data_IF_148200774628
#
_entry.id   IF_148200774628
#
_cell.length_a   1.000
_cell.length_b   1.000
_cell.length_c   1.000
_cell.angle_alpha   90.00
_cell.angle_beta   90.00
_cell.angle_gamma   90.00
#
_symmetry.space_group_name_H-M   'P 1'
#
loop_
_entity.id
_entity.type
_entity.pdbx_description
1 polymer ?
#
# COMPACT_ATOMS: atom_id res chain seq x y z
N UNK A 1 -16.99 21.70 11.03
CA UNK A 1 -17.26 20.10 10.58
C UNK A 1 -19.09 19.46 10.70
N UNK A 2 -19.16 19.47 10.19
CA UNK A 2 -20.91 18.74 10.17
C UNK A 2 -20.91 17.08 10.21
N UNK A 3 -21.91 17.24 11.15
CA UNK A 3 -22.40 15.73 11.49
C UNK A 3 -22.94 14.73 10.03
N UNK A 4 -23.18 15.51 9.29
CA UNK A 4 -23.52 14.98 7.89
C UNK A 4 -22.17 14.78 6.84
N UNK A 5 -21.04 15.04 7.26
CA UNK A 5 -19.71 14.48 6.06
C UNK A 5 -19.32 12.98 7.01
N UNK A 6 -19.15 12.54 7.82
CA UNK A 6 -19.30 11.33 8.43
C UNK A 6 -20.12 10.60 8.24
N UNK A 7 -21.47 10.61 8.43
CA UNK A 7 -22.04 9.88 7.82
C UNK A 7 -22.25 9.17 6.29
N UNK A 8 -22.06 9.75 5.44
CA UNK A 8 -21.64 9.64 4.15
C UNK A 8 -20.28 8.79 3.73
N UNK A 9 -19.41 9.15 4.67
CA UNK A 9 -18.13 8.36 4.31
C UNK A 9 -18.07 7.10 5.25
N UNK A 10 -18.99 6.83 6.10
CA UNK A 10 -19.64 5.58 7.11
C UNK A 10 -20.66 4.24 5.71
N UNK A 11 -21.56 5.51 5.47
CA UNK A 11 -22.34 4.63 4.24
C UNK A 11 -21.18 4.18 3.04
N UNK A 12 -20.33 4.61 2.85
CA UNK A 12 -19.16 4.20 1.61
C UNK A 12 -18.57 3.07 1.91
N UNK A 13 -18.34 3.15 3.37
CA UNK A 13 -17.59 2.01 3.81
C UNK A 13 -18.66 0.85 3.82
N UNK A 14 -19.51 0.93 4.68
CA UNK A 14 -20.89 -0.45 4.17
C UNK A 14 -21.00 -0.68 3.42
N UNK A 15 -21.34 -0.10 2.13
CA UNK A 15 -21.65 -0.22 0.43
C UNK A 15 -20.64 -1.68 0.38
N UNK A 16 -19.37 -1.13 0.70
CA UNK A 16 -18.40 -1.78 0.31
C UNK A 16 -17.94 -3.50 0.66
N UNK A 17 -18.41 -3.15 1.89
CA UNK A 17 -18.63 -4.55 2.72
C UNK A 17 -19.81 -5.22 3.01
N UNK A 18 -21.28 -4.65 2.28
CA UNK A 18 -22.12 -5.75 1.88
C UNK A 18 -22.19 -6.27 0.80
N UNK A 19 -21.38 -5.90 -0.41
CA UNK A 19 -21.06 -6.19 -1.67
C UNK A 19 -20.11 -7.50 -1.92
N UNK A 20 -19.85 -8.35 -0.71
CA UNK A 20 -19.19 -9.74 -0.50
C UNK A 20 -20.28 -10.88 -0.82
N UNK A 21 -21.75 -10.74 -0.20
CA UNK A 21 -22.09 -11.86 -0.78
C UNK A 21 -23.41 -11.80 -1.77
N UNK A 22 -23.18 -11.15 -2.62
CA UNK A 22 -24.03 -10.81 -4.10
C UNK A 22 -23.67 -12.18 -5.01
N UNK A 23 -22.20 -11.86 -4.93
CA UNK A 23 -21.58 -12.92 -6.42
C UNK A 23 -21.74 -14.68 -6.85
N UNK A 24 -22.41 -14.86 -5.84
CA UNK A 24 -22.55 -16.18 -5.89
C UNK A 24 -23.87 -16.87 -6.80
N UNK A 25 -24.31 -16.22 -7.72
CA UNK A 25 -25.30 -16.58 -8.52
C UNK A 25 -25.16 -15.82 -10.23
N UNK A 26 -23.74 -15.94 -10.83
CA UNK A 26 -24.11 -16.03 -12.09
C UNK A 26 -23.09 -17.47 -13.00
N UNK A 27 -23.45 -17.96 -13.61
CA UNK A 27 -22.73 -19.33 -14.06
C UNK A 27 -22.27 -18.85 -15.33
N UNK A 28 -21.23 -18.60 -15.77
CA UNK A 28 -20.30 -18.60 -16.94
C UNK A 28 -19.61 -17.48 -17.05
N UNK A 29 -18.69 -16.50 -15.91
CA UNK A 29 -17.83 -15.87 -16.04
C UNK A 29 -16.66 -16.44 -16.08
N UNK A 30 -15.75 -16.15 -17.42
CA UNK A 30 -14.40 -16.77 -17.66
C UNK A 30 -13.69 -16.78 -16.01
N UNK A 31 -13.16 -18.41 -16.10
CA UNK A 31 -12.06 -18.58 -14.60
C UNK A 31 -10.46 -18.18 -15.11
N UNK A 32 -10.32 -17.40 -15.99
CA UNK A 32 -9.44 -16.78 -16.11
C UNK A 32 -9.17 -15.36 -15.09
N UNK A 33 -8.49 -15.81 -13.91
CA UNK A 33 -7.54 -14.58 -13.55
C UNK A 33 -7.13 -13.17 -13.79
N UNK A 34 -7.85 -12.12 -13.72
CA UNK A 34 -7.49 -11.13 -14.34
C UNK A 34 -5.90 -10.84 -14.18
N UNK A 35 -5.49 -10.79 -15.83
CA UNK A 35 -4.15 -10.36 -15.75
C UNK A 35 -3.92 -9.19 -15.32
N UNK A 36 -2.50 -8.89 -14.49
CA UNK A 36 -2.01 -7.77 -13.88
C UNK A 36 -2.10 -6.59 -15.00
N UNK A 37 -2.61 -5.44 -15.21
CA UNK A 37 -2.32 -4.67 -16.02
C UNK A 37 -1.14 -3.59 -15.56
N UNK A 38 -0.45 -2.90 -16.29
CA UNK A 38 0.12 -2.26 -15.72
C UNK A 38 -0.02 -0.79 -15.81
N UNK A 39 -0.30 0.16 -14.47
CA UNK A 39 -1.39 1.22 -14.31
C UNK A 39 -0.95 2.45 -15.49
N UNK A 40 -1.52 3.56 -15.27
CA UNK A 40 -1.54 4.58 -16.02
C UNK A 40 -0.16 5.21 -15.35
N UNK A 41 0.73 5.70 -16.47
CA UNK A 41 1.97 6.75 -15.74
C UNK A 41 1.48 7.73 -14.43
N UNK A 42 2.23 8.04 -13.90
CA UNK A 42 2.09 9.70 -13.31
C UNK A 42 2.00 11.04 -13.68
N UNK A 43 1.00 11.72 -13.70
CA UNK A 43 1.26 13.15 -14.51
C UNK A 43 3.11 13.26 -14.46
N UNK A 44 3.35 14.43 -14.84
CA UNK A 44 4.30 14.68 -15.09
C UNK A 44 5.06 15.50 -13.99
N UNK A 45 5.95 15.61 -13.41
CA UNK A 45 6.87 16.33 -12.57
C UNK A 45 5.79 15.30 -10.91
N UNK A 46 5.25 14.16 -11.12
CA UNK A 46 4.64 13.68 -9.89
C UNK A 46 5.51 12.00 -9.78
N UNK A 47 4.86 11.81 -8.74
CA UNK A 47 5.58 10.13 -8.37
C UNK A 47 4.50 9.45 -7.88
N UNK A 48 4.25 8.34 -7.97
CA UNK A 48 3.59 7.65 -7.18
C UNK A 48 4.21 6.78 -5.53
N UNK A 49 3.64 6.72 -5.00
CA UNK A 49 3.92 6.14 -3.61
C UNK A 49 3.00 5.28 -3.21
N UNK A 50 3.13 4.00 -3.24
CA UNK A 50 2.19 2.95 -2.72
C UNK A 50 2.53 2.50 -1.13
N UNK A 51 1.75 2.50 -0.41
CA UNK A 51 1.31 2.61 1.03
C UNK A 51 1.07 1.16 1.69
N UNK A 52 1.75 0.76 2.75
CA UNK A 52 1.24 -0.25 3.56
C UNK A 52 1.91 0.11 4.76
N UNK A 53 0.47 -0.72 5.94
CA UNK A 53 0.81 -0.67 7.46
C UNK A 53 1.28 -2.08 7.38
N UNK A 54 1.78 -1.98 8.68
CA UNK A 54 2.29 -3.60 9.15
C UNK A 54 2.86 -2.90 10.36
N UNK A 55 3.21 -3.90 10.96
CA UNK A 55 3.58 -3.69 12.97
C UNK A 55 5.23 -4.85 12.94
N UNK A 56 5.73 -3.48 13.58
CA UNK A 56 7.37 -4.33 13.93
C UNK A 56 7.35 -3.86 15.86
N UNK A 57 8.46 -4.46 15.76
CA UNK A 57 9.22 -3.99 17.53
C UNK A 57 10.17 -3.24 17.21
N UNK A 58 10.87 -2.49 15.97
CA UNK A 58 11.69 -1.78 15.81
C UNK A 58 12.05 -1.32 14.20
N UNK A 59 12.09 -0.41 13.98
CA UNK A 59 13.28 0.27 12.58
C UNK A 59 13.78 -0.72 11.93
N UNK A 60 14.80 -1.32 12.93
CA UNK A 60 15.64 -2.16 12.19
C UNK A 60 15.31 -3.66 11.81
N UNK A 61 14.06 -4.37 13.08
CA UNK A 61 12.95 -4.92 12.46
C UNK A 61 12.28 -4.50 10.89
N UNK A 62 12.22 -3.74 10.67
CA UNK A 62 11.22 -3.47 9.27
C UNK A 62 12.14 -3.18 8.51
N UNK A 63 12.96 -2.77 8.42
CA UNK A 63 14.04 -2.47 7.22
C UNK A 63 14.58 -3.87 6.91
N UNK A 64 14.83 -4.73 8.53
CA UNK A 64 15.29 -6.13 7.53
C UNK A 64 14.05 -7.15 7.27
N UNK A 65 12.65 -6.98 7.28
CA UNK A 65 11.88 -6.98 6.16
C UNK A 65 11.94 -6.67 5.37
N UNK A 66 11.65 -5.47 4.53
CA UNK A 66 11.91 -4.64 3.00
C UNK A 66 13.41 -5.13 2.44
N UNK A 67 14.50 -5.19 3.05
CA UNK A 67 15.46 -5.63 2.50
C UNK A 67 15.88 -7.17 2.20
N UNK A 68 16.55 -7.18 1.51
CA UNK A 68 17.46 -8.65 0.58
C UNK A 68 18.57 -9.28 2.35
N UNK A 69 18.38 -10.10 2.29
CA UNK A 69 19.18 -10.87 3.56
C UNK A 69 20.93 -10.50 2.79
N UNK A 70 21.94 -9.88 3.56
CA UNK A 70 23.31 -9.37 3.63
C UNK A 70 23.77 -10.88 2.85
N UNK A 71 24.31 -10.75 1.81
CA UNK A 71 25.38 -12.01 1.39
C UNK A 71 24.29 -13.31 1.14
N UNK A 72 23.14 -13.03 0.85
CA UNK A 72 22.32 -13.14 0.17
C UNK A 72 21.78 -13.37 -1.52
N UNK A 73 21.71 -14.35 -2.20
CA UNK A 73 20.87 -13.90 -3.48
C UNK A 73 19.03 -14.36 -3.19
N UNK A 74 18.97 -14.24 -1.96
CA UNK A 74 17.35 -14.48 -1.58
C UNK A 74 16.74 -13.20 -1.83
N UNK A 75 15.48 -13.11 -2.38
CA UNK A 75 14.64 -11.83 -1.85
C UNK A 75 13.97 -11.40 -0.83
N UNK A 76 14.30 -10.09 -0.53
CA UNK A 76 13.44 -9.58 0.60
C UNK A 76 12.23 -10.29 1.07
N UNK A 77 12.04 -10.31 2.31
CA UNK A 77 10.98 -10.75 3.01
C UNK A 77 9.74 -10.24 2.12
N UNK A 78 9.37 -8.75 2.26
CA UNK A 78 8.39 -8.08 1.52
C UNK A 78 8.01 -8.36 0.20
N UNK A 79 9.16 -9.09 -0.59
CA UNK A 79 8.99 -9.14 -1.85
C UNK A 79 8.28 -10.88 -2.02
N UNK A 80 8.90 -11.40 -0.93
CA UNK A 80 8.17 -12.91 -0.80
C UNK A 80 6.61 -12.78 -0.64
N UNK A 81 6.51 -11.86 0.62
CA UNK A 81 4.78 -11.63 0.39
C UNK A 81 3.76 -11.09 -0.67
N UNK A 82 4.54 -10.45 -1.75
CA UNK A 82 4.04 -9.63 -2.68
C UNK A 82 4.55 -10.18 -3.75
N UNK A 83 3.78 -11.60 -3.66
CA UNK A 83 3.77 -12.48 -4.78
C UNK A 83 2.69 -12.20 -6.65
N UNK A 84 2.12 -10.98 -6.02
CA UNK A 84 1.89 -10.16 -7.56
C UNK A 84 2.54 -8.77 -7.78
N UNK A 85 3.96 -8.99 -7.23
CA UNK A 85 4.52 -7.65 -8.06
C UNK A 85 6.24 -8.15 -7.31
N UNK A 86 7.28 -8.01 -8.65
CA UNK A 86 8.19 -7.73 -8.23
C UNK A 86 8.65 -6.34 -7.28
N UNK A 87 9.84 -6.16 -6.21
CA UNK A 87 10.27 -5.02 -5.90
C UNK A 87 11.40 -5.54 -5.61
N UNK A 88 12.35 -3.76 -5.92
CA UNK A 88 13.46 -3.73 -6.18
C UNK A 88 13.67 -2.86 -4.46
N UNK A 89 13.95 -3.44 -3.58
CA UNK A 89 14.05 -2.74 -2.57
C UNK A 89 15.10 -1.45 -2.16
N UNK A 90 15.71 -1.01 -3.62
CA UNK A 90 16.55 0.19 -3.17
C UNK A 90 15.61 1.39 -3.39
N UNK A 91 14.43 1.02 -3.76
CA UNK A 91 12.94 1.86 -3.85
C UNK A 91 12.00 1.92 -3.19
N UNK A 92 12.39 1.19 -1.63
CA UNK A 92 11.33 0.75 -0.55
C UNK A 92 12.05 1.41 0.58
N UNK A 93 11.28 2.19 1.39
CA UNK A 93 11.59 2.99 2.68
C UNK A 93 10.46 2.21 3.86
N UNK A 94 11.11 1.62 4.91
CA UNK A 94 10.37 1.76 6.35
C UNK A 94 10.55 2.75 7.16
N UNK A 95 9.18 3.39 7.53
CA UNK A 95 9.14 3.81 8.90
C UNK A 95 8.58 3.94 9.81
N UNK A 96 8.87 3.28 11.04
CA UNK A 96 8.42 2.82 12.29
C UNK A 96 8.45 3.81 13.64
N UNK A 97 7.17 4.38 14.20
CA UNK A 97 7.08 5.37 15.10
C UNK A 97 6.87 6.58 14.36
N UNK A 98 7.70 7.06 13.85
CA UNK A 98 7.78 8.71 13.05
C UNK A 98 7.08 8.73 12.10
N UNK A 99 6.05 8.16 11.63
CA UNK A 99 5.04 8.12 10.17
C UNK A 99 4.45 9.63 10.43
N UNK A 100 3.83 10.49 10.83
CA UNK A 100 3.24 11.33 10.80
C UNK A 100 4.52 12.34 9.98
N UNK A 101 5.64 12.64 10.67
CA UNK A 101 6.79 13.92 10.32
C UNK A 101 7.16 13.10 8.98
N UNK A 102 7.44 11.96 8.71
CA UNK A 102 8.05 11.45 7.61
C UNK A 102 7.10 11.72 6.47
N UNK A 103 5.34 11.54 6.60
CA UNK A 103 4.48 11.95 5.23
C UNK A 103 4.28 13.55 5.19
N UNK A 104 5.03 14.30 5.97
CA UNK A 104 4.62 16.08 6.45
C UNK A 104 5.87 16.42 5.58
N UNK A 105 6.97 15.62 4.75
CA UNK A 105 7.47 16.08 3.96
C UNK A 105 6.95 16.35 2.60
N UNK A 106 6.07 15.33 2.34
CA UNK A 106 5.51 15.45 0.92
C UNK A 106 3.93 15.46 0.92
N UNK A 107 3.25 15.97 1.84
CA UNK A 107 1.75 15.42 1.82
C UNK A 107 1.82 16.57 2.61
N UNK A 108 0.67 17.73 2.50
CA UNK A 108 -0.17 18.45 3.30
C UNK A 108 -0.86 18.08 4.48
N UNK A 109 -1.33 18.59 5.65
CA UNK A 109 -1.93 18.06 6.85
C UNK A 109 -3.28 17.30 6.80
N UNK A 110 -4.05 17.75 5.85
CA UNK A 110 -4.97 16.87 5.51
C UNK A 110 -4.58 15.34 4.93
N UNK A 111 -3.63 15.50 4.03
CA UNK A 111 -3.36 14.36 3.68
C UNK A 111 -2.52 13.79 4.44
N UNK A 112 -1.74 13.96 5.41
CA UNK A 112 -1.32 12.90 6.90
C UNK A 112 -2.64 12.49 7.39
N UNK A 113 -3.42 13.29 7.49
CA UNK A 113 -4.03 12.76 8.90
C UNK A 113 -5.34 11.71 7.90
N UNK A 114 -5.40 11.51 6.44
CA UNK A 114 -6.10 10.59 5.70
C UNK A 114 -5.13 9.44 5.91
N UNK A 115 -3.58 9.51 5.75
CA UNK A 115 -3.23 8.42 5.99
C UNK A 115 -3.00 7.56 7.35
N UNK A 116 -3.05 8.58 8.04
CA UNK A 116 -3.40 8.16 9.44
C UNK A 116 -4.08 7.11 9.99
N UNK A 117 -5.25 7.76 9.56
CA UNK A 117 -6.64 6.98 9.73
C UNK A 117 -6.52 5.67 8.95
N UNK A 118 -5.87 5.46 7.84
CA UNK A 118 -6.16 4.13 7.21
C UNK A 118 -5.40 3.64 7.68
N UNK A 119 -4.02 4.49 7.76
CA UNK A 119 -2.83 3.28 8.84
C UNK A 119 -3.45 2.43 10.22
N UNK A 120 -4.26 3.11 11.16
CA UNK A 120 -5.11 1.90 11.67
C UNK A 120 -4.52 1.81 13.15
N UNK A 121 -3.57 2.37 13.71
CA UNK A 121 -2.91 1.82 14.79
C UNK A 121 -1.48 1.30 14.42
N UNK A 122 -1.11 1.04 13.35
CA UNK A 122 -0.01 0.28 12.55
C UNK A 122 1.04 1.09 12.78
N UNK A 123 2.45 0.49 13.74
CA UNK A 123 3.25 1.31 13.83
C UNK A 123 4.28 1.46 12.98
N UNK A 124 4.40 1.01 11.61
CA UNK A 124 5.28 1.29 10.62
C UNK A 124 4.39 1.40 9.56
N UNK A 125 5.07 2.15 8.59
CA UNK A 125 5.17 2.71 7.46
C UNK A 125 5.59 2.16 6.81
N UNK A 126 5.47 1.31 5.12
CA UNK A 126 6.27 1.05 4.69
C UNK A 126 5.51 1.79 3.25
N UNK A 127 6.56 2.49 2.25
CA UNK A 127 6.41 3.03 1.29
C UNK A 127 7.35 2.31 0.23
N UNK A 128 6.74 2.59 -1.27
CA UNK A 128 7.36 1.78 -2.06
C UNK A 128 7.19 2.79 -3.54
N UNK A 129 7.78 3.75 -3.50
CA UNK A 129 7.90 3.99 -4.41
C UNK A 129 7.10 3.11 -6.08
N UNK A 130 6.77 3.79 -7.46
CA UNK A 130 6.27 2.93 -8.76
C UNK A 130 7.72 2.48 -9.32
N UNK A 131 8.84 2.98 -8.89
CA UNK A 131 10.09 2.56 -9.67
C UNK A 131 10.79 1.26 -8.99
N UNK A 132 10.03 0.80 -7.62
CA UNK A 132 10.26 -0.52 -7.15
C UNK A 132 9.87 -1.40 -8.13
N UNK A 133 8.65 -1.58 -9.03
CA UNK A 133 7.90 -2.30 -10.08
C UNK A 133 9.10 -2.40 -11.14
N UNK A 134 10.10 -1.31 -11.73
CA UNK A 134 10.63 -1.67 -12.91
C UNK A 134 10.24 -1.15 -14.04
N UNK A 135 9.00 -0.87 -14.06
CA UNK A 135 7.77 -0.81 -15.37
C UNK A 135 6.71 -2.29 -15.49
N UNK A 136 7.25 -3.02 -14.35
CA UNK A 136 5.81 -4.34 -14.69
C UNK A 136 4.82 -4.31 -14.34
N UNK A 137 4.08 -4.50 -14.79
CA UNK A 137 2.51 -5.00 -14.11
C UNK A 137 2.28 -5.86 -13.06
N UNK A 138 1.95 -4.99 -11.69
CA UNK A 138 2.11 -6.02 -10.72
C UNK A 138 0.55 -5.59 -10.02
N UNK A 139 -0.10 -6.46 -8.69
CA UNK A 139 -0.73 -6.35 -7.86
C UNK A 139 -0.49 -6.46 -6.46
N UNK A 140 -1.19 -5.31 -5.62
CA UNK A 140 -0.68 -5.12 -4.18
C UNK A 140 -2.10 -5.32 -3.71
N UNK A 141 -1.72 -6.61 -2.21
CA UNK A 141 -3.13 -6.68 -2.07
C UNK A 141 -2.78 -6.67 -0.40
N UNK A 142 -3.42 -6.87 0.70
CA UNK A 142 -3.28 -7.57 2.34
C UNK A 142 -2.47 -8.19 1.58
N UNK A 143 -1.63 -8.55 3.01
CA UNK A 143 -0.98 -10.08 3.09
C UNK A 143 -1.25 -10.24 4.70
N UNK A 144 -0.25 -10.92 5.30
CA UNK A 144 -0.19 -11.38 6.33
C UNK A 144 0.20 -10.43 7.24
N UNK A 145 1.13 -9.87 7.14
CA UNK A 145 2.00 -8.78 8.04
C UNK A 145 1.79 -7.31 7.07
N UNK A 146 1.16 -7.39 5.79
CA UNK A 146 0.86 -6.06 5.76
C UNK A 146 -0.53 -5.80 5.11
N UNK A 147 -0.98 -4.66 5.61
CA UNK A 147 -1.99 -4.15 5.13
C UNK A 147 -2.18 -2.90 3.66
N UNK A 148 -2.33 -3.14 2.75
CA UNK A 148 -2.61 -2.24 1.67
C UNK A 148 -3.25 -1.00 2.29
N UNK A 149 -2.83 0.31 2.36
CA UNK A 149 -3.30 1.56 2.18
C UNK A 149 -3.45 2.18 1.28
N UNK A 150 -3.31 2.06 0.03
CA UNK A 150 -3.60 2.42 -1.01
C UNK A 150 -2.13 3.36 -2.03
N UNK A 151 -2.54 3.68 -2.96
CA UNK A 151 -1.41 5.10 -3.72
C UNK A 151 -1.67 6.47 -3.34
N UNK A 152 -0.75 6.89 -3.28
CA UNK A 152 -0.55 8.54 -3.29
C UNK A 152 0.15 9.07 -4.22
N UNK A 153 -0.53 10.27 -4.49
CA UNK A 153 0.63 10.81 -5.77
C UNK A 153 1.58 11.85 -5.36
N UNK A 154 2.62 12.28 -5.49
CA UNK A 154 3.57 13.25 -4.48
C UNK A 154 4.38 13.94 -5.91
N UNK A 155 4.51 15.32 -5.47
CA UNK A 155 5.63 16.23 -6.70
C UNK A 155 7.13 15.14 -5.78
N UNK A 156 7.70 15.69 -7.47
CA UNK A 156 9.41 15.25 -7.53
C UNK A 156 10.22 16.49 -7.69
#
# INVERSE_FOLDING_TARGET
>A
MTLSGLFNRLLRYLARRGLRDATRLIPSESTRIAQPTRPAPPPQGQMRLHLFGANFDSQAAAEAFCLSPPGTELPSALTQQLSGAFVDDAQVEAVHDDIPNRLAEFLDPEGVDDVLLRLAGDNTLIILTELAFGGLPYTLDDTTDLTYLGDITVAV
#
